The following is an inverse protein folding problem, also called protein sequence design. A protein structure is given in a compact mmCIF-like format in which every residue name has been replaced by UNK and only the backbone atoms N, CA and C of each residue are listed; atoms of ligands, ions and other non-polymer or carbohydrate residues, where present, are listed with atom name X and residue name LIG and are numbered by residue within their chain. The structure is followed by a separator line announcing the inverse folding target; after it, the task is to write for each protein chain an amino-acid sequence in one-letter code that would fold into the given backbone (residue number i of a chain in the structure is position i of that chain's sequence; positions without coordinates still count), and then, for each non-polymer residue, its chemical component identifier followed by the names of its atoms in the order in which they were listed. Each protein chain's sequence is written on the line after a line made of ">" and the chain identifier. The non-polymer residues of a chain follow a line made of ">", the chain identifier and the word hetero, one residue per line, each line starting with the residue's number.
data_IF_787608739474
#
_entry.id   IF_787608739474
#
_cell.length_a   1.000
_cell.length_b   1.000
_cell.length_c   1.000
_cell.angle_alpha   90.00
_cell.angle_beta   90.00
_cell.angle_gamma   90.00
#
_symmetry.space_group_name_H-M   'P 1'
#
loop_
_entity.id
_entity.type
_entity.pdbx_description
1 polymer ?
#
# COMPACT_ATOMS: atom_id res chain seq x y z
N UNK A 1 -5.86 -11.74 18.30
CA UNK A 1 -4.87 -12.32 17.33
C UNK A 1 -5.45 -12.49 15.89
N UNK A 2 -6.82 -12.33 15.60
CA UNK A 2 -7.34 -12.43 13.96
C UNK A 2 -6.71 -11.56 13.12
N UNK A 3 -5.93 -10.26 13.08
CA UNK A 3 -5.07 -9.31 12.21
C UNK A 3 -4.38 -10.27 11.60
N UNK A 4 -3.38 -11.02 12.51
CA UNK A 4 -2.18 -12.22 11.72
C UNK A 4 -2.62 -13.15 10.82
N UNK A 5 -3.62 -13.94 11.43
CA UNK A 5 -4.38 -15.31 10.96
C UNK A 5 -5.29 -15.22 9.52
N UNK A 6 -5.54 -13.21 9.46
CA UNK A 6 -6.39 -12.75 8.30
C UNK A 6 -5.71 -12.51 7.22
N UNK A 7 -5.04 -12.33 7.48
CA UNK A 7 -3.69 -11.53 6.37
C UNK A 7 -3.11 -12.82 5.57
N UNK A 8 -2.98 -13.84 5.93
CA UNK A 8 -2.41 -14.75 5.21
C UNK A 8 -2.96 -14.92 3.97
N UNK A 9 -1.83 -15.71 2.82
CA UNK A 9 -1.89 -15.51 1.44
C UNK A 9 -3.46 -16.43 1.51
N UNK A 10 -3.19 -17.66 2.29
CA UNK A 10 -4.18 -18.55 2.20
C UNK A 10 -5.82 -17.84 2.45
N UNK A 11 -5.89 -16.82 3.51
CA UNK A 11 -6.49 -16.73 4.08
C UNK A 11 -7.34 -15.54 3.45
N UNK A 12 -6.55 -14.45 2.71
CA UNK A 12 -6.63 -13.63 1.68
C UNK A 12 -7.37 -14.20 0.01
N UNK A 13 -6.47 -15.29 -0.25
CA UNK A 13 -7.78 -16.31 -1.52
C UNK A 13 -8.86 -16.87 -0.92
N UNK A 14 -9.05 -17.15 0.26
CA UNK A 14 -10.46 -17.60 0.45
C UNK A 14 -11.19 -16.48 0.53
N UNK A 15 -10.77 -14.98 1.16
CA UNK A 15 -11.90 -14.16 1.25
C UNK A 15 -12.20 -13.16 0.19
N UNK A 16 -11.09 -13.57 -0.94
CA UNK A 16 -11.01 -12.79 -2.34
C UNK A 16 -12.58 -13.77 -3.29
N UNK A 17 -12.64 -14.93 -2.59
CA UNK A 17 -13.76 -15.66 -3.77
C UNK A 17 -14.97 -15.89 -2.99
N UNK A 18 -15.16 -15.22 -1.80
CA UNK A 18 -16.35 -15.26 -1.22
C UNK A 18 -16.92 -13.67 -0.86
N UNK A 19 -15.84 -12.62 -1.47
CA UNK A 19 -16.27 -11.53 -1.27
C UNK A 19 -16.15 -10.99 -2.93
N UNK A 20 -16.44 -11.38 -3.61
CA UNK A 20 -16.11 -10.55 -5.39
C UNK A 20 -17.07 -9.02 -5.36
N UNK A 21 -15.88 -8.35 -6.31
CA UNK A 21 -16.59 -7.40 -6.46
C UNK A 21 -17.55 -6.90 -7.36
N UNK A 22 -18.51 -5.80 -7.18
CA UNK A 22 -19.68 -5.32 -7.26
C UNK A 22 -19.75 -4.36 -8.88
N UNK A 23 -20.40 -4.62 -9.24
CA UNK A 23 -19.88 -4.25 -10.83
C UNK A 23 -20.45 -2.73 -11.04
N UNK A 24 -21.43 -2.51 -10.15
CA UNK A 24 -21.97 -1.37 -10.34
C UNK A 24 -20.98 0.15 -9.24
N UNK A 25 -19.98 -0.61 -8.82
CA UNK A 25 -19.09 -0.17 -7.73
C UNK A 25 -17.29 0.26 -8.48
N UNK A 26 -17.27 1.91 -7.75
CA UNK A 26 -15.85 2.27 -8.28
C UNK A 26 -15.07 2.22 -7.53
N UNK A 27 -13.79 1.20 -7.83
CA UNK A 27 -13.07 0.71 -7.10
C UNK A 27 -11.54 0.78 -7.25
N UNK A 28 -10.72 1.75 -6.68
CA UNK A 28 -9.16 2.00 -7.11
C UNK A 28 -8.73 1.94 -5.72
N UNK A 29 -7.26 1.28 -5.98
CA UNK A 29 -6.53 1.16 -4.63
C UNK A 29 -4.52 2.11 -4.94
N UNK A 30 -4.49 2.04 -3.78
CA UNK A 30 -2.82 3.18 -4.14
C UNK A 30 -2.23 2.24 -3.15
N UNK A 31 -0.88 1.54 -3.77
CA UNK A 31 0.24 1.14 -2.85
C UNK A 31 1.39 1.94 -3.03
N UNK A 32 2.49 1.81 -1.90
CA UNK A 32 3.94 2.21 -1.72
C UNK A 32 4.90 0.81 -2.07
N UNK A 33 6.12 1.83 -1.86
CA UNK A 33 7.02 0.92 -2.11
C UNK A 33 8.42 1.56 -1.37
N UNK A 34 9.03 0.94 -0.72
CA UNK A 34 10.48 1.25 -0.04
C UNK A 34 11.29 0.26 -0.46
N UNK A 35 12.01 0.63 -1.34
CA UNK A 35 13.70 0.02 -1.85
C UNK A 35 14.68 -0.51 -0.93
N UNK A 36 14.55 -0.10 0.27
CA UNK A 36 15.46 -0.65 1.45
C UNK A 36 14.53 -0.79 2.41
N UNK A 37 15.34 -2.17 3.16
CA UNK A 37 14.57 -2.09 4.25
C UNK A 37 15.63 -0.86 5.75
N UNK A 38 16.37 -0.15 5.11
CA UNK A 38 17.36 0.93 6.11
C UNK A 38 16.55 2.02 6.20
N UNK A 39 15.87 2.61 5.66
CA UNK A 39 14.71 3.49 5.77
C UNK A 39 13.18 3.47 6.71
N UNK A 40 13.04 2.06 7.03
CA UNK A 40 12.24 2.06 7.67
C UNK A 40 12.41 1.93 9.30
N UNK A 41 11.38 2.22 10.26
CA UNK A 41 11.04 2.35 11.57
C UNK A 41 10.91 0.82 11.37
N UNK A 42 11.08 0.17 13.36
CA UNK A 42 10.45 -1.34 13.77
C UNK A 42 9.63 -0.98 13.78
N UNK A 43 8.39 -1.90 13.41
CA UNK A 43 8.97 -3.34 13.03
C UNK A 43 9.43 -3.55 11.37
N UNK A 44 9.18 -2.21 11.11
CA UNK A 44 9.00 -2.63 8.92
C UNK A 44 10.55 -3.08 8.44
N UNK A 45 11.38 -2.26 9.16
CA UNK A 45 12.47 -2.94 8.58
C UNK A 45 12.73 -4.77 8.08
N UNK A 46 12.05 -5.49 9.64
CA UNK A 46 12.14 -7.02 9.78
C UNK A 46 11.08 -7.85 8.36
N UNK A 47 10.34 -6.85 8.42
CA UNK A 47 9.24 -7.68 7.64
C UNK A 47 9.43 -7.51 6.03
N UNK A 48 10.60 -6.41 5.60
CA UNK A 48 10.92 -6.22 4.66
C UNK A 48 11.42 -7.04 4.18
N UNK A 49 12.24 -7.23 4.69
CA UNK A 49 13.49 -8.72 4.08
C UNK A 49 13.31 -9.75 3.90
N UNK A 50 11.96 -10.37 5.15
CA UNK A 50 11.23 -11.35 4.37
C UNK A 50 10.18 -11.43 3.09
N UNK A 51 9.51 -10.13 3.19
CA UNK A 51 8.65 -10.29 1.92
C UNK A 51 9.32 -9.74 0.70
N UNK A 52 10.81 -9.01 0.82
CA UNK A 52 11.76 -9.20 0.24
C UNK A 52 12.16 -10.27 -0.96
N UNK A 53 12.42 -11.57 -0.10
CA UNK A 53 12.98 -12.52 0.08
C UNK A 53 11.68 -13.67 -0.76
N UNK A 54 10.35 -13.49 -0.52
CA UNK A 54 9.74 -14.53 -1.08
C UNK A 54 9.01 -13.97 -2.12
N UNK A 55 7.92 -12.40 -2.07
CA UNK A 55 7.34 -11.81 -2.63
C UNK A 55 7.86 -10.72 -3.72
N UNK A 56 8.79 -10.23 -2.96
CA UNK A 56 9.39 -9.33 -4.10
C UNK A 56 9.28 -7.47 -3.30
N UNK A 57 9.47 -6.59 -4.12
CA UNK A 57 9.00 -5.25 -4.06
C UNK A 57 7.33 -5.18 -3.01
N UNK A 58 8.27 -4.64 -2.03
CA UNK A 58 7.22 -4.23 -1.01
C UNK A 58 7.31 -2.54 0.03
N UNK A 59 6.31 -2.45 0.81
CA UNK A 59 6.71 -1.34 1.23
C UNK A 59 6.87 -1.70 2.77
N UNK A 60 6.95 -2.60 3.17
CA UNK A 60 7.89 -3.35 4.36
C UNK A 60 6.84 -4.41 5.06
N UNK A 61 5.65 -4.24 4.18
CA UNK A 61 5.08 -5.14 5.20
C UNK A 61 3.85 -6.07 3.34
N UNK A 62 3.32 -5.41 2.80
CA UNK A 62 2.68 -5.95 1.89
C UNK A 62 3.85 -5.74 0.26
N UNK A 63 3.78 -6.91 -0.55
CA UNK A 63 4.27 -6.85 -1.93
C UNK A 63 3.41 -6.12 -2.72
N UNK A 64 4.24 -5.30 -3.79
CA UNK A 64 3.34 -4.65 -4.94
C UNK A 64 2.19 -4.99 -5.33
N UNK A 65 2.28 -6.71 -5.85
CA UNK A 65 1.45 -7.40 -6.70
C UNK A 65 0.20 -7.38 -5.95
N UNK A 66 0.29 -7.81 -4.57
CA UNK A 66 -0.81 -8.02 -3.61
C UNK A 66 -1.81 -6.52 -3.26
N UNK A 67 -1.28 -5.67 -3.30
CA UNK A 67 -1.45 -4.05 -3.89
C UNK A 67 -2.53 -3.36 -4.68
N UNK A 68 -2.48 -4.27 -5.77
CA UNK A 68 -2.83 -4.28 -7.30
C UNK A 68 -4.30 -4.82 -7.00
N UNK A 69 -5.19 -3.67 -6.97
CA UNK A 69 -6.95 -4.26 -7.05
C UNK A 69 -7.72 -2.68 -7.18
N UNK A 70 -9.30 -3.42 -8.35
CA UNK A 70 -9.86 -2.61 -8.62
C UNK A 70 -9.82 -2.00 -10.01
N UNK A 71 -10.23 -1.08 -10.49
CA UNK A 71 -10.56 -0.66 -11.75
C UNK A 71 -9.39 0.23 -12.09
N UNK A 72 -8.48 0.85 -10.88
CA UNK A 72 -7.16 1.58 -11.00
C UNK A 72 -6.24 1.70 -10.13
N UNK A 73 -5.34 1.12 -10.42
CA UNK A 73 -3.90 1.16 -9.49
C UNK A 73 -2.89 2.36 -9.15
N UNK A 74 -2.68 2.64 -8.36
CA UNK A 74 -1.55 3.63 -8.40
C UNK A 74 -0.67 3.39 -7.31
N UNK A 75 0.79 3.25 -7.91
CA UNK A 75 1.65 3.43 -7.06
C UNK A 75 3.04 4.67 -7.02
N UNK A 76 2.44 4.77 -5.49
CA UNK A 76 3.41 5.86 -4.82
C UNK A 76 4.49 5.59 -4.84
N UNK A 77 5.11 6.53 -5.14
CA UNK A 77 6.74 5.72 -4.92
C UNK A 77 7.79 7.25 -5.82
N UNK A 78 8.30 8.17 -4.81
CA UNK A 78 8.89 9.02 -4.94
C UNK A 78 10.20 9.00 -5.40
N UNK A 79 10.88 9.58 -6.15
CA UNK A 79 12.03 10.27 -6.73
C UNK A 79 13.49 9.52 -6.09
N UNK A 80 13.60 9.66 -4.88
CA UNK A 80 14.46 9.57 -3.67
C UNK A 80 14.47 7.71 -3.38
N UNK A 81 15.66 7.11 -2.84
CA UNK A 81 16.27 5.75 -2.28
C UNK A 81 15.47 5.30 -0.94
N UNK A 82 14.88 6.62 -0.31
CA UNK A 82 13.93 5.88 0.76
C UNK A 82 12.81 5.03 0.12
N UNK A 83 12.04 5.53 -0.89
CA UNK A 83 10.57 5.00 -1.29
C UNK A 83 9.28 5.09 0.03
N UNK A 84 8.61 5.29 0.21
CA UNK A 84 7.36 4.88 0.84
C UNK A 84 6.90 3.94 1.58
N UNK A 85 7.21 3.75 3.08
CA UNK A 85 7.01 2.49 3.80
C UNK A 85 5.16 2.19 4.03
N UNK A 86 4.85 1.51 4.36
CA UNK A 86 3.48 0.80 5.12
C UNK A 86 2.88 2.33 5.73
N UNK A 87 3.88 2.50 6.60
CA UNK A 87 3.56 3.26 7.69
C UNK A 87 3.16 5.24 7.47
N UNK A 88 4.11 5.39 6.35
CA UNK A 88 4.11 6.52 5.45
C UNK A 88 3.07 7.23 4.83
N UNK A 89 2.28 6.34 4.70
CA UNK A 89 0.52 6.11 3.41
C UNK A 89 -0.04 6.65 4.25
N UNK A 90 -0.31 6.35 5.91
CA UNK A 90 -1.11 6.82 7.04
C UNK A 90 -0.92 7.85 7.54
N UNK A 91 0.70 8.41 7.49
CA UNK A 91 1.45 9.56 8.44
C UNK A 91 1.49 8.82 9.39
N UNK A 92 1.74 7.66 9.76
CA UNK A 92 2.20 7.20 11.03
C UNK A 92 3.16 7.98 12.06
N UNK A 93 4.44 7.92 11.57
CA UNK A 93 5.27 9.12 12.06
C UNK A 93 5.63 10.16 12.31
N UNK A 94 4.43 11.08 11.41
CA UNK A 94 4.34 12.14 11.25
C UNK A 94 5.99 12.83 10.57
N UNK A 95 6.34 12.21 9.58
CA UNK A 95 7.99 12.48 9.43
C UNK A 95 7.71 13.21 7.80
N UNK A 96 8.00 14.68 7.48
CA UNK A 96 8.17 14.68 6.02
C UNK A 96 9.50 14.38 5.38
N UNK A 97 8.88 13.57 4.76
CA UNK A 97 9.78 12.96 3.55
C UNK A 97 10.18 13.50 1.93
N UNK A 98 11.46 14.01 1.99
CA UNK A 98 11.54 15.34 0.66
C UNK A 98 10.98 14.28 -0.55
N UNK A 99 10.20 15.44 -1.26
CA UNK A 99 9.24 14.67 -2.57
C UNK A 99 8.25 13.92 -2.38
N UNK A 100 6.91 13.98 -1.25
CA UNK A 100 6.23 13.50 -0.71
C UNK A 100 5.54 14.17 0.42
N UNK A 101 4.28 14.70 0.01
CA UNK A 101 3.28 14.85 0.50
C UNK A 101 2.19 14.46 0.58
N UNK A 102 1.78 13.28 2.00
CA UNK A 102 1.07 11.99 2.34
C UNK A 102 -0.81 13.27 2.50
N UNK A 103 -0.76 14.39 2.79
CA UNK A 103 -1.94 15.29 2.58
C UNK A 103 -2.01 15.58 1.05
N UNK A 104 -1.54 15.90 -0.18
CA UNK A 104 -1.63 16.12 -1.72
C UNK A 104 -2.42 14.77 -1.93
N UNK A 105 -1.45 13.58 -1.88
CA UNK A 105 -1.76 11.97 -2.02
C UNK A 105 -3.35 12.47 -1.98
N UNK A 106 -3.80 12.14 -0.24
CA UNK A 106 -5.34 12.06 -0.51
C UNK A 106 -6.20 13.36 -0.80
N UNK A 107 -5.61 14.29 -1.30
CA UNK A 107 -6.46 15.83 -1.81
C UNK A 107 -6.50 15.60 -3.07
N UNK A 108 -5.68 14.74 -3.97
CA UNK A 108 -5.53 14.49 -5.11
C UNK A 108 -6.49 12.97 -5.33
N UNK A 109 -7.03 12.11 -4.35
CA UNK A 109 -7.84 11.04 -4.31
C UNK A 109 -9.36 11.88 -4.37
N UNK A 110 -9.55 12.80 -3.64
CA UNK A 110 -10.59 13.50 -3.26
C UNK A 110 -10.61 14.27 -4.84
N UNK A 111 -10.21 14.63 -5.57
CA UNK A 111 -10.10 15.03 -6.75
C UNK A 111 -10.46 14.85 -7.80
N UNK A 112 -9.99 13.76 -7.94
CA UNK A 112 -10.25 12.25 -8.90
C UNK A 112 -11.52 11.75 -8.92
N UNK A 113 -12.05 11.83 -7.66
CA UNK A 113 -13.50 10.75 -7.19
C UNK A 113 -14.41 12.32 -7.75
N UNK A 114 -14.16 13.58 -7.10
CA UNK A 114 -15.49 14.13 -7.58
C UNK A 114 -15.27 14.50 -8.78
N UNK A 115 -14.02 14.55 -10.00
CA UNK A 115 -14.10 14.87 -11.82
C UNK A 115 -14.68 13.86 -12.49
N UNK A 116 -14.94 12.88 -11.64
CA UNK A 116 -15.63 11.30 -11.98
C UNK A 116 -17.38 11.35 -11.98
N UNK A 117 -17.50 12.61 -10.78
CA UNK A 117 -18.66 12.74 -9.97
C UNK A 117 -18.83 11.93 -9.24
N UNK A 118 -18.37 10.89 -8.02
CA UNK A 118 -18.50 10.44 -7.12
C UNK A 118 -18.22 10.75 -5.43
#
# INVERSE_FOLDING_TARGET
>A
MAAVTDLTAKSCSEFNKDCPDDPDVYYQSYGSVAPEASGNQFPLNLTHSLVQYYDGMNDGLVAVDSMEWGDEFTLIQPEGGRGITHGDVIDLNRENIPGYDVREVYVNILKDLKERGL
#
